data_IF_623404519676
#
_entry.id   IF_623404519676
#
_cell.length_a   1.000
_cell.length_b   1.000
_cell.length_c   1.000
_cell.angle_alpha   90.00
_cell.angle_beta   90.00
_cell.angle_gamma   90.00
#
_symmetry.space_group_name_H-M   'P 1'
#
loop_
_entity.id
_entity.type
_entity.pdbx_description
1 polymer ?
#
# COMPACT_ATOMS: atom_id res chain seq x y z
N UNK A 1 -11.07 -28.76 -13.74
CA UNK A 1 -9.98 -29.17 -12.84
C UNK A 1 -8.89 -27.83 -13.36
N UNK A 2 -8.48 -26.92 -12.18
CA UNK A 2 -7.65 -25.83 -12.28
C UNK A 2 -6.34 -26.44 -12.04
N UNK A 3 -5.29 -26.49 -13.27
CA UNK A 3 -3.94 -27.04 -13.10
C UNK A 3 -3.37 -26.09 -12.57
N UNK A 4 -2.52 -26.59 -11.42
CA UNK A 4 -1.27 -25.76 -10.62
C UNK A 4 -0.05 -26.37 -11.09
N UNK A 5 -0.14 -26.82 -12.29
CA UNK A 5 0.88 -27.47 -12.87
C UNK A 5 2.05 -26.30 -13.51
N UNK A 6 3.39 -25.37 -12.69
CA UNK A 6 4.00 -24.87 -13.10
C UNK A 6 4.10 -23.67 -12.15
N UNK A 7 3.13 -23.81 -11.11
CA UNK A 7 2.75 -22.75 -10.46
C UNK A 7 4.12 -23.25 -8.80
N UNK A 8 5.04 -21.99 -8.22
CA UNK A 8 5.67 -22.09 -7.82
C UNK A 8 4.93 -21.90 -5.98
N UNK A 9 5.15 -22.65 -5.37
CA UNK A 9 4.44 -22.34 -4.17
C UNK A 9 4.94 -21.07 -3.27
N UNK A 10 4.59 -19.94 -3.22
CA UNK A 10 5.29 -18.73 -2.55
C UNK A 10 5.85 -19.26 -0.91
N UNK A 11 7.28 -20.11 -0.93
CA UNK A 11 7.10 -19.76 0.68
C UNK A 11 8.43 -18.87 0.96
N UNK A 12 8.85 -19.00 2.10
CA UNK A 12 9.47 -18.19 2.81
C UNK A 12 10.81 -17.65 2.68
N UNK A 13 11.15 -19.19 1.88
CA UNK A 13 12.94 -18.95 0.92
C UNK A 13 12.85 -18.37 -0.18
N UNK A 14 11.62 -18.50 -0.74
CA UNK A 14 11.69 -18.37 -2.32
C UNK A 14 11.64 -16.35 -2.05
N UNK A 15 10.65 -15.77 -1.06
CA UNK A 15 10.55 -14.53 -1.04
C UNK A 15 11.94 -13.98 -0.31
N UNK A 16 12.29 -14.43 0.60
CA UNK A 16 13.73 -13.87 1.18
C UNK A 16 14.48 -13.68 -0.14
N UNK A 17 15.08 -15.11 -1.07
CA UNK A 17 15.73 -14.54 -2.41
C UNK A 17 15.16 -13.67 -3.16
N UNK A 18 13.93 -13.40 -3.45
CA UNK A 18 13.58 -12.46 -4.02
C UNK A 18 13.59 -10.94 -3.54
N UNK A 19 13.63 -10.95 -2.44
CA UNK A 19 13.71 -9.37 -1.63
C UNK A 19 15.79 -9.16 -1.65
N UNK A 20 16.33 -10.11 -1.45
CA UNK A 20 17.67 -10.05 -1.54
C UNK A 20 17.83 -9.47 -3.41
N UNK A 21 17.04 -9.79 -4.27
CA UNK A 21 17.36 -9.57 -5.90
C UNK A 21 16.35 -8.26 -5.69
N UNK A 22 15.41 -7.60 -5.49
CA UNK A 22 14.56 -6.74 -5.54
C UNK A 22 14.35 -5.76 -4.13
N UNK A 23 15.58 -4.87 -3.65
CA UNK A 23 15.11 -3.92 -2.89
C UNK A 23 13.62 -3.03 -2.36
N UNK A 24 13.69 -2.96 -1.42
CA UNK A 24 12.49 -2.01 -1.09
C UNK A 24 13.07 -0.90 -0.86
N UNK A 25 12.82 0.16 -1.99
CA UNK A 25 13.24 1.32 -2.16
C UNK A 25 12.12 2.16 -0.91
N UNK A 26 13.05 3.28 -0.14
CA UNK A 26 12.05 3.45 0.79
C UNK A 26 10.76 4.92 0.22
N UNK A 27 10.22 4.53 0.18
CA UNK A 27 8.73 5.92 -0.41
C UNK A 27 9.36 7.09 -0.19
N UNK A 28 9.45 7.66 -1.58
CA UNK A 28 9.77 9.39 -1.64
C UNK A 28 9.19 10.38 -0.12
N UNK A 29 9.98 11.01 0.17
CA UNK A 29 9.86 11.60 1.31
C UNK A 29 8.48 12.73 1.39
N UNK A 30 7.95 13.08 0.48
CA UNK A 30 6.92 13.92 -0.08
C UNK A 30 5.88 13.05 0.08
N UNK A 31 5.55 11.48 0.56
CA UNK A 31 4.17 10.30 0.34
C UNK A 31 3.77 11.01 1.88
N UNK A 32 4.68 10.83 2.56
CA UNK A 32 4.26 10.98 3.88
C UNK A 32 3.29 12.65 4.16
N UNK A 33 3.68 13.68 3.62
CA UNK A 33 3.17 14.91 3.79
C UNK A 33 1.59 15.13 2.81
N UNK A 34 2.12 14.21 1.37
CA UNK A 34 0.71 14.47 0.26
C UNK A 34 -0.74 13.58 1.44
N UNK A 35 0.31 12.33 1.84
CA UNK A 35 -1.07 11.36 2.70
C UNK A 35 -1.57 12.33 3.76
N UNK A 36 -0.64 13.10 4.24
CA UNK A 36 -1.30 14.17 5.62
C UNK A 36 -2.11 14.95 4.84
N UNK A 37 -2.41 15.74 3.86
CA UNK A 37 -2.43 16.96 2.85
C UNK A 37 -3.78 15.79 3.07
N UNK A 38 -3.78 14.80 2.34
CA UNK A 38 -5.13 14.41 1.80
C UNK A 38 -6.09 14.01 2.90
N UNK A 39 -5.53 13.27 4.10
CA UNK A 39 -6.70 13.03 5.25
C UNK A 39 -6.81 14.24 5.68
N UNK A 40 -6.11 15.71 5.78
CA UNK A 40 -6.77 16.69 6.27
C UNK A 40 -8.09 17.25 5.47
N UNK A 41 -7.51 17.18 3.84
CA UNK A 41 -8.93 17.65 3.29
C UNK A 41 -10.06 16.78 3.30
N UNK A 42 -9.59 15.53 3.14
CA UNK A 42 -10.76 14.50 3.52
C UNK A 42 -11.64 14.68 4.86
N UNK A 43 -10.93 15.31 6.06
CA UNK A 43 -11.85 15.05 7.15
C UNK A 43 -12.19 16.81 7.27
N UNK A 44 -11.86 17.72 6.74
CA UNK A 44 -12.27 19.18 6.13
C UNK A 44 -13.69 19.26 5.30
N UNK A 45 -13.52 18.16 4.71
CA UNK A 45 -15.16 17.86 3.56
C UNK A 45 -15.97 16.72 3.92
N UNK A 46 -15.72 15.42 5.40
CA UNK A 46 -16.28 15.48 6.49
C UNK A 46 -17.21 16.19 7.03
N UNK A 47 -16.06 17.16 8.23
CA UNK A 47 -16.80 17.98 8.82
C UNK A 47 -18.17 19.29 8.25
N UNK A 48 -17.56 19.47 6.66
CA UNK A 48 -18.46 20.36 5.87
C UNK A 48 -19.89 19.21 5.62
N UNK A 49 -19.82 18.05 5.45
CA UNK A 49 -21.10 17.40 5.32
C UNK A 49 -21.85 17.08 6.43
N UNK A 50 -21.16 16.95 7.65
CA UNK A 50 -22.71 17.26 9.00
C UNK A 50 -23.27 18.23 8.56
N UNK A 51 -24.45 17.73 8.38
CA UNK A 51 -25.98 18.96 8.30
C UNK A 51 -25.83 19.39 9.50
N UNK A 52 -25.76 20.67 9.49
CA UNK A 52 -25.96 21.36 10.90
C UNK A 52 -27.42 21.13 11.08
N UNK A 53 -28.11 20.83 12.12
CA UNK A 53 -29.68 20.38 12.54
C UNK A 53 -30.61 21.59 12.05
#
# INVERSE_FOLDING_TARGET
MASTEGLVPITRSFLARYYDKYECVPLHDDVQRLSAELREGSKVLMDEAEPTP
#
